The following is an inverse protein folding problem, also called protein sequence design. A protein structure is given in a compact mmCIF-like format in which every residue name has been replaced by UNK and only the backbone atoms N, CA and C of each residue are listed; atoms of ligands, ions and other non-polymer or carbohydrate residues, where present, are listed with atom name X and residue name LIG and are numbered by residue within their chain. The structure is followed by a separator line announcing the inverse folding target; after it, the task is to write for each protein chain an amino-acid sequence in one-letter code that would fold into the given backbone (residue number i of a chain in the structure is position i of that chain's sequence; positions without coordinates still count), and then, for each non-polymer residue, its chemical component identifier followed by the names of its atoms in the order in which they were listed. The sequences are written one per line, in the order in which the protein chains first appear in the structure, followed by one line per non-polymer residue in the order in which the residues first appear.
data_IF_366227569917
#
_entry.id   IF_366227569917
#
_cell.length_a   1.000
_cell.length_b   1.000
_cell.length_c   1.000
_cell.angle_alpha   90.00
_cell.angle_beta   90.00
_cell.angle_gamma   90.00
#
_symmetry.space_group_name_H-M   'P 1'
#
loop_
_entity.id
_entity.type
_entity.pdbx_description
1 polymer ?
#
# COMPACT_ATOMS: atom_id res chain seq x y z
N UNK A 1 -20.95 6.00 -13.92
CA UNK A 1 -20.43 6.75 -12.56
C UNK A 1 -19.99 6.67 -11.39
N UNK A 2 -20.39 5.41 -10.39
CA UNK A 2 -19.98 5.08 -9.42
C UNK A 2 -18.38 4.97 -9.92
N UNK A 3 -18.38 3.88 -10.75
CA UNK A 3 -16.69 3.16 -10.87
C UNK A 3 -15.65 3.95 -11.76
N UNK A 4 -16.06 5.08 -12.00
CA UNK A 4 -15.34 6.40 -12.72
C UNK A 4 -14.91 7.18 -12.10
N UNK A 5 -15.77 7.22 -10.67
CA UNK A 5 -15.04 8.64 -9.81
C UNK A 5 -14.37 7.35 -8.85
N UNK A 6 -14.91 6.09 -8.89
CA UNK A 6 -13.57 5.23 -7.74
C UNK A 6 -12.11 4.93 -7.97
N UNK A 7 -12.14 5.39 -9.90
CA UNK A 7 -11.10 5.18 -10.45
C UNK A 7 -10.30 6.47 -10.71
N UNK A 8 -11.19 7.76 -10.40
CA UNK A 8 -10.35 8.90 -10.15
C UNK A 8 -9.67 9.36 -8.20
N UNK A 9 -10.34 8.60 -7.28
CA UNK A 9 -9.97 8.61 -6.15
C UNK A 9 -8.69 7.76 -6.05
N UNK A 10 -8.76 6.39 -7.11
CA UNK A 10 -7.17 5.54 -6.98
C UNK A 10 -6.35 6.68 -7.29
N UNK A 11 -6.34 7.22 -8.38
CA UNK A 11 -5.31 7.90 -9.41
C UNK A 11 -4.93 9.32 -8.11
N UNK A 12 -5.96 10.36 -7.63
CA UNK A 12 -5.46 10.90 -6.65
C UNK A 12 -4.66 10.63 -5.55
N UNK A 13 -4.74 9.28 -5.18
CA UNK A 13 -4.03 8.39 -4.05
C UNK A 13 -2.76 7.65 -4.83
N UNK A 14 -2.55 7.85 -5.69
CA UNK A 14 -0.83 7.50 -6.04
C UNK A 14 0.04 9.06 -6.91
N UNK A 15 -1.17 9.64 -7.54
CA UNK A 15 -0.54 11.27 -7.46
C UNK A 15 0.00 11.65 -5.87
N UNK A 16 -0.83 11.52 -5.32
CA UNK A 16 -0.38 11.79 -4.01
C UNK A 16 0.96 11.56 -3.83
N UNK A 17 0.87 9.78 -3.51
CA UNK A 17 2.11 9.24 -3.58
C UNK A 17 2.84 9.80 -4.59
N UNK A 18 2.85 9.99 -6.02
CA UNK A 18 3.86 10.66 -6.87
C UNK A 18 4.90 12.01 -6.28
N UNK A 19 3.83 12.48 -5.48
CA UNK A 19 3.98 14.02 -5.26
C UNK A 19 5.06 14.47 -3.71
N UNK A 20 4.61 12.73 -3.05
CA UNK A 20 5.98 12.65 -1.70
C UNK A 20 7.56 12.38 -2.77
N UNK A 21 8.37 12.62 -1.57
CA UNK A 21 10.20 12.50 -1.71
C UNK A 21 9.70 10.98 -0.58
N UNK A 22 10.36 9.75 -1.46
CA UNK A 22 10.31 8.59 -0.69
C UNK A 22 11.42 8.89 0.75
N UNK A 23 11.04 8.22 1.52
CA UNK A 23 12.11 8.04 2.57
C UNK A 23 13.32 7.30 2.89
N UNK A 24 14.70 7.57 2.67
CA UNK A 24 15.77 6.63 2.57
C UNK A 24 15.81 5.34 3.47
N UNK A 25 15.27 5.75 4.84
CA UNK A 25 14.82 4.65 5.94
C UNK A 25 13.75 3.75 5.81
N UNK A 26 13.21 4.00 4.82
CA UNK A 26 11.88 3.39 4.32
C UNK A 26 10.90 3.34 5.29
N UNK A 27 10.81 3.97 5.78
CA UNK A 27 9.76 4.86 6.69
C UNK A 27 9.63 6.21 7.42
N UNK A 28 8.31 7.05 7.32
CA UNK A 28 8.63 8.25 7.70
C UNK A 28 7.62 9.44 6.26
N UNK A 29 7.69 8.80 5.19
CA UNK A 29 7.51 9.14 4.22
C UNK A 29 5.82 10.23 4.76
N UNK A 30 5.04 9.94 5.51
CA UNK A 30 3.45 9.79 5.58
C UNK A 30 3.86 11.45 6.73
N UNK A 31 5.25 11.24 7.49
CA UNK A 31 5.26 12.49 7.99
C UNK A 31 4.95 14.38 6.95
N UNK A 32 5.56 14.18 5.82
CA UNK A 32 4.96 15.11 4.84
C UNK A 32 4.13 15.42 4.62
N UNK A 33 2.54 14.78 5.23
CA UNK A 33 1.41 14.89 4.74
C UNK A 33 1.26 15.80 6.20
N UNK A 34 1.93 16.00 6.86
CA UNK A 34 1.52 16.78 8.21
C UNK A 34 1.11 15.84 9.50
N UNK A 35 1.23 14.54 9.08
CA UNK A 35 0.94 13.50 10.49
C UNK A 35 2.20 13.12 11.38
N UNK A 36 2.17 12.89 12.74
CA UNK A 36 2.83 12.67 13.43
C UNK A 36 3.51 11.54 13.33
N UNK A 37 4.63 11.23 14.06
CA UNK A 37 5.61 9.93 13.92
C UNK A 37 5.18 9.24 14.53
N UNK A 38 5.33 7.43 13.99
CA UNK A 38 4.23 6.39 14.42
C UNK A 38 4.96 6.38 16.01
N UNK A 39 4.13 6.21 16.39
CA UNK A 39 3.56 6.31 18.11
C UNK A 39 4.26 4.80 18.73
N UNK A 40 4.02 3.82 17.84
CA UNK A 40 4.61 2.72 18.21
C UNK A 40 6.20 2.40 18.23
N UNK A 41 6.74 2.91 17.06
CA UNK A 41 7.87 3.28 16.16
C UNK A 41 9.12 4.33 17.61
N UNK A 42 8.14 5.17 17.53
CA UNK A 42 8.68 5.94 18.83
C UNK A 42 8.99 5.82 19.95
N UNK A 43 7.82 5.00 20.85
CA UNK A 43 8.04 4.57 22.21
C UNK A 43 8.66 3.36 22.14
N UNK A 44 8.60 2.44 21.31
CA UNK A 44 9.01 1.05 21.44
C UNK A 44 10.40 0.41 20.87
N UNK A 45 10.38 1.48 19.65
CA UNK A 45 11.80 1.28 18.53
C UNK A 45 11.48 0.20 17.90
N UNK A 46 10.26 -0.17 17.63
CA UNK A 46 10.20 -1.46 17.02
C UNK A 46 8.89 -0.67 15.78
N UNK A 47 8.77 -1.06 14.57
CA UNK A 47 8.60 -0.98 13.08
C UNK A 47 6.87 -1.90 14.13
N UNK A 48 5.80 -1.01 13.33
CA UNK A 48 4.61 -1.52 13.36
C UNK A 48 3.93 -2.24 12.33
N UNK A 49 3.22 -3.03 11.70
CA UNK A 49 2.85 -3.81 10.24
C UNK A 49 2.87 -2.35 9.40
N UNK A 50 2.15 -1.34 9.83
CA UNK A 50 2.10 -0.33 8.75
C UNK A 50 3.00 0.82 8.48
N UNK A 51 4.34 0.28 9.25
CA UNK A 51 5.03 1.54 9.52
C UNK A 51 5.79 1.37 7.65
N UNK A 52 5.74 2.16 6.72
CA UNK A 52 6.53 2.65 5.72
C UNK A 52 5.64 2.37 4.99
N UNK A 53 4.28 2.13 4.72
CA UNK A 53 3.25 1.65 3.86
C UNK A 53 3.05 3.08 2.67
N UNK A 54 3.18 3.93 3.30
CA UNK A 54 3.30 5.21 2.42
C UNK A 54 4.80 5.58 1.79
N UNK A 55 5.55 5.30 2.16
CA UNK A 55 7.10 5.29 1.56
C UNK A 55 6.93 4.09 0.31
N UNK A 56 6.64 2.78 0.67
CA UNK A 56 6.38 2.38 -0.15
C UNK A 56 5.86 2.33 -1.51
N UNK A 57 4.49 3.35 -1.33
CA UNK A 57 3.66 3.63 -2.24
C UNK A 57 4.65 4.58 -2.94
N UNK A 58 4.95 5.67 -2.46
CA UNK A 58 6.25 6.38 -3.42
C UNK A 58 7.19 6.06 -3.61
N UNK A 59 7.82 4.67 -3.17
CA UNK A 59 8.41 3.87 -4.25
C UNK A 59 7.92 3.02 -5.63
N UNK A 60 6.69 2.85 -4.82
CA UNK A 60 6.22 2.11 -6.21
C UNK A 60 5.79 2.99 -7.20
N UNK A 61 4.85 4.18 -7.18
CA UNK A 61 4.75 4.83 -8.32
C UNK A 61 5.80 5.60 -8.90
N UNK A 62 7.26 5.33 -8.47
CA UNK A 62 8.42 5.77 -9.00
C UNK A 62 8.73 4.12 -10.12
N UNK A 63 7.72 3.12 -9.92
CA UNK A 63 8.60 2.08 -10.63
C UNK A 63 10.05 1.38 -9.78
N UNK A 64 10.37 1.44 -8.45
CA UNK A 64 11.43 0.78 -7.47
C UNK A 64 10.71 -0.02 -7.22
N UNK A 65 10.43 -1.31 -7.15
CA UNK A 65 9.43 -1.87 -6.44
C UNK A 65 10.34 -3.37 -5.86
N UNK A 66 11.46 -2.87 -5.62
CA UNK A 66 12.33 -3.53 -4.90
C UNK A 66 12.67 -2.73 -3.98
N UNK A 67 12.72 -1.14 -3.76
CA UNK A 67 12.96 -0.41 -2.54
C UNK A 67 11.36 0.08 -1.87
N UNK A 68 10.10 -0.45 -2.95
CA UNK A 68 9.23 -0.76 -2.36
C UNK A 68 8.81 -1.57 -1.60
N UNK A 69 9.70 -2.91 -1.69
CA UNK A 69 8.98 -4.14 -0.77
C UNK A 69 10.20 -3.95 0.56
N UNK A 70 11.25 -3.37 0.02
CA UNK A 70 11.93 -3.09 1.45
C UNK A 70 11.07 -2.19 2.50
N UNK A 71 11.15 -1.14 2.05
CA UNK A 71 10.50 -0.13 2.93
C UNK A 71 9.00 -0.96 3.70
N UNK A 72 8.18 -1.67 3.04
CA UNK A 72 6.74 -2.75 3.15
C UNK A 72 6.35 -3.38 1.77
N UNK A 73 6.10 -4.80 2.06
CA UNK A 73 6.08 -5.79 1.77
C UNK A 73 4.34 -5.71 1.13
N UNK A 74 3.96 -5.96 2.69
CA UNK A 74 2.61 -5.36 2.49
C UNK A 74 2.01 -4.28 1.80
N UNK A 75 2.65 -3.19 1.77
CA UNK A 75 2.54 -1.81 1.03
C UNK A 75 2.57 -2.06 -0.24
N UNK A 76 3.66 -2.61 -0.95
CA UNK A 76 3.81 -2.88 -2.11
C UNK A 76 3.00 -3.95 -2.84
N UNK A 77 1.57 -4.55 -1.82
CA UNK A 77 0.91 -5.82 -2.32
C UNK A 77 -0.37 -4.76 -2.38
N UNK A 78 -0.54 -4.08 -1.47
CA UNK A 78 -1.85 -2.94 -1.50
C UNK A 78 -1.68 -2.01 -2.61
N UNK A 79 -1.09 -1.61 -2.89
CA UNK A 79 -0.36 -0.23 -4.27
C UNK A 79 -0.52 -1.91 -5.48
N UNK A 80 -0.07 -2.79 -5.30
CA UNK A 80 -0.18 -3.59 -6.72
C UNK A 80 -2.00 -3.76 -6.87
N UNK A 81 -2.15 -3.95 -5.81
CA UNK A 81 -4.08 -4.35 -5.56
C UNK A 81 -5.22 -3.11 -5.85
N UNK A 82 -4.42 -2.04 -5.23
CA UNK A 82 -5.24 -0.61 -5.90
C UNK A 82 -5.02 0.00 -7.36
N UNK A 83 -3.45 -0.67 -8.21
CA UNK A 83 -3.25 0.04 -9.38
C UNK A 83 -4.24 -1.34 -9.99
N UNK A 84 -4.56 -2.51 -10.02
CA UNK A 84 -5.21 -3.30 -10.60
C UNK A 84 -6.84 -2.74 -10.93
N UNK A 85 -7.49 -3.04 -9.58
CA UNK A 85 -8.44 -2.37 -8.87
C UNK A 85 -8.57 -0.79 -10.08
N UNK A 86 -7.90 -0.38 -10.08
CA UNK A 86 -8.44 1.18 -10.71
C UNK A 86 -8.32 0.88 -12.23
N UNK A 87 -7.34 0.10 -13.06
CA UNK A 87 -7.67 -0.38 -14.13
C UNK A 87 -8.77 -1.03 -14.52
N UNK A 88 -9.28 -1.91 -12.94
CA UNK A 88 -11.05 -2.85 -13.46
C UNK A 88 -11.64 -1.63 -13.71
N UNK A 89 -11.73 -0.33 -12.75
CA UNK A 89 -13.02 0.31 -12.34
C UNK A 89 -12.89 1.40 -14.19
N UNK A 90 -11.56 1.44 -14.18
CA UNK A 90 -11.94 2.46 -15.86
C UNK A 90 -12.34 1.73 -17.26
N UNK A 91 -11.71 0.50 -16.88
CA UNK A 91 -12.23 -0.92 -18.05
C UNK A 91 -13.67 -0.98 -17.96
N UNK A 92 -14.49 -0.76 -16.70
CA UNK A 92 -15.75 -1.31 -16.19
C UNK A 92 -16.60 -0.22 -16.76
N UNK A 93 -15.84 1.39 -16.62
CA UNK A 93 -16.76 2.30 -16.96
C UNK A 93 -16.48 2.65 -18.82
N UNK A 94 -15.81 1.81 -19.03
CA UNK A 94 -15.93 2.33 -20.91
C UNK A 94 -16.84 1.55 -21.57
N UNK A 95 -16.63 0.20 -20.85
CA UNK A 95 -17.19 -1.39 -21.59
C UNK A 95 -18.71 -1.72 -20.97
N UNK A 96 -19.12 -1.16 -20.09
CA UNK A 96 -20.17 -1.34 -19.01
C UNK A 96 -20.36 -3.08 -18.73
N UNK A 97 -19.26 -3.59 -18.81
CA UNK A 97 -19.79 -5.36 -18.51
C UNK A 97 -18.64 -5.63 -17.25
N UNK A 98 -19.84 -5.74 -16.71
CA UNK A 98 -19.69 -5.90 -14.93
C UNK A 98 -19.05 -7.33 -14.26
N UNK A 99 -17.76 -7.41 -13.88
CA UNK A 99 -17.74 -8.61 -13.70
C UNK A 99 -18.54 -9.16 -12.43
N UNK A 100 -18.74 -10.49 -12.49
CA UNK A 100 -19.76 -11.36 -11.70
C UNK A 100 -19.33 -10.93 -9.90
N UNK A 101 -20.71 -10.72 -9.46
CA UNK A 101 -20.30 -10.14 -7.96
C UNK A 101 -20.00 -11.31 -7.30
N UNK A 102 -20.23 -12.05 -7.22
CA UNK A 102 -19.27 -13.32 -6.14
C UNK A 102 -18.05 -13.31 -7.11
N UNK A 103 -17.25 -13.16 -8.30
CA UNK A 103 -16.05 -13.42 -8.80
C UNK A 103 -15.13 -12.08 -7.76
N UNK A 104 -15.78 -10.75 -7.54
CA UNK A 104 -14.86 -9.94 -6.86
C UNK A 104 -15.29 -9.76 -5.43
N UNK A 105 -16.30 -10.33 -4.96
CA UNK A 105 -16.22 -10.45 -3.66
C UNK A 105 -15.12 -11.42 -3.15
N UNK A 106 -14.76 -12.84 -4.30
CA UNK A 106 -13.87 -13.99 -3.52
C UNK A 106 -12.37 -13.30 -3.85
N UNK A 107 -12.19 -12.27 -4.86
CA UNK A 107 -10.86 -11.63 -5.51
C UNK A 107 -10.50 -10.78 -4.39
N UNK A 108 -11.57 -10.01 -3.77
CA UNK A 108 -11.30 -9.60 -2.47
C UNK A 108 -11.13 -9.79 -1.50
N UNK A 109 -11.87 -10.78 -0.87
CA UNK A 109 -11.71 -11.64 0.33
C UNK A 109 -9.98 -12.43 0.32
N UNK A 110 -9.78 -12.85 -1.26
CA UNK A 110 -8.40 -13.70 -1.31
C UNK A 110 -7.09 -11.92 -1.20
N UNK A 111 -7.76 -11.34 -1.29
CA UNK A 111 -6.31 -10.30 -1.69
C UNK A 111 -6.35 -9.97 -0.21
N UNK A 112 -7.37 -9.71 -0.05
CA UNK A 112 -7.42 -8.63 1.62
C UNK A 112 -6.59 -9.44 2.91
N UNK A 113 -7.28 -11.45 2.39
CA UNK A 113 -6.29 -12.14 3.72
C UNK A 113 -4.99 -11.95 3.04
N UNK A 114 -4.45 -12.10 1.80
CA UNK A 114 -3.31 -12.14 1.46
C UNK A 114 -2.42 -11.20 1.97
N UNK A 115 -2.91 -10.03 1.89
CA UNK A 115 -2.29 -8.73 2.51
C UNK A 115 -2.22 -8.86 3.74
N UNK A 116 -3.27 -9.26 4.72
CA UNK A 116 -3.09 -9.58 6.21
C UNK A 116 -2.04 -10.54 6.68
N UNK A 117 -1.93 -11.39 6.15
CA UNK A 117 -1.15 -12.39 6.18
C UNK A 117 0.16 -12.21 5.85
N UNK A 118 0.64 -11.69 4.49
CA UNK A 118 1.51 -10.70 4.49
C UNK A 118 2.28 -9.75 5.75
N UNK A 119 1.79 -8.81 5.65
CA UNK A 119 1.53 -7.28 6.32
C UNK A 119 2.29 -7.97 7.93
N UNK A 120 1.18 -8.93 8.95
CA UNK A 120 1.36 -9.85 9.43
C UNK A 120 3.00 -10.76 10.12
N UNK A 121 3.45 -11.58 9.01
CA UNK A 121 3.93 -12.27 8.54
C UNK A 121 5.79 -11.37 8.19
N UNK A 122 5.46 -10.44 7.32
CA UNK A 122 6.90 -9.57 7.39
C UNK A 122 7.09 -8.59 8.95
N UNK A 123 6.13 -8.34 9.60
CA UNK A 123 5.99 -7.19 10.73
C UNK A 123 6.99 -8.42 11.78
N UNK A 124 6.19 -10.04 11.90
CA UNK A 124 6.64 -11.15 13.10
C UNK A 124 8.25 -11.05 12.52
N UNK A 125 8.62 -11.17 11.34
CA UNK A 125 9.81 -11.07 11.07
C UNK A 125 11.27 -10.35 11.77
N UNK A 126 10.37 -8.87 11.03
CA UNK A 126 11.14 -7.87 11.77
C UNK A 126 11.18 -7.73 13.58
N UNK A 127 10.01 -8.45 14.03
CA UNK A 127 10.16 -8.25 15.56
C UNK A 127 10.94 -9.23 15.79
N UNK A 128 10.91 -10.47 15.54
CA UNK A 128 12.06 -11.56 15.34
C UNK A 128 13.18 -11.34 15.63
N UNK A 129 13.48 -11.20 14.11
CA UNK A 129 14.93 -10.71 14.11
C UNK A 129 15.33 -9.94 14.60
N UNK A 130 14.78 -8.63 15.75
CA UNK A 130 15.66 -8.21 16.34
C UNK A 130 16.14 -6.75 15.85
N UNK A 131 15.90 -6.71 14.71
CA UNK A 131 16.68 -5.60 13.35
C UNK A 131 16.50 -4.43 14.05
N UNK A 132 17.09 -3.48 14.79
CA UNK A 132 16.98 -1.79 14.96
C UNK A 132 16.21 -1.59 13.29
N UNK A 133 15.61 -0.85 13.24
CA UNK A 133 14.57 0.11 12.35
C UNK A 133 15.75 -0.22 10.96
N UNK A 134 16.17 -1.28 10.27
CA UNK A 134 17.48 -0.62 9.43
C UNK A 134 18.86 -0.78 9.93
#
# INVERSE_FOLDING_TARGET
MICFLGGLVLLAGFLLAASLAPAEQGYGTHQQLGLPPCTIQFLFGIPCPSCGMTTSFAWFVRGQILASMRANVGGTTLASGCLILMISLWRFSWTGIAPPWKRIERTLIVFLTAFLIISCAQWAVRFFLGSPAF
#
